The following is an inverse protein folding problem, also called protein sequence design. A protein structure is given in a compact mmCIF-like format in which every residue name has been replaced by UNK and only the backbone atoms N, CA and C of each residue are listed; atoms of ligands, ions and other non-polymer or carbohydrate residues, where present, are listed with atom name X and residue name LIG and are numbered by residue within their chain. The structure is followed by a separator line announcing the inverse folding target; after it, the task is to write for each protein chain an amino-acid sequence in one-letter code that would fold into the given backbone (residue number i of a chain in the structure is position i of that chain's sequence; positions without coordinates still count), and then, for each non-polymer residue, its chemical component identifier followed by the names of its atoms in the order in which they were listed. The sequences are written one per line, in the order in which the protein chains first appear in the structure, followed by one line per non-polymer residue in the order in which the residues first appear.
data_IF_488692361303
#
_entry.id   IF_488692361303
#
_cell.length_a   1.000
_cell.length_b   1.000
_cell.length_c   1.000
_cell.angle_alpha   90.00
_cell.angle_beta   90.00
_cell.angle_gamma   90.00
#
_symmetry.space_group_name_H-M   'P 1'
#
loop_
_entity.id
_entity.type
_entity.pdbx_description
1 polymer ?
#
# COMPACT_ATOMS: atom_id res chain seq x y z
N UNK A 1 -7.78 1.28 22.56
CA UNK A 1 -8.71 1.54 21.89
C UNK A 1 -8.59 0.39 20.91
N UNK A 2 -9.64 -0.52 20.57
CA UNK A 2 -9.42 -1.62 19.61
C UNK A 2 -8.88 -1.37 18.28
N UNK A 3 -8.18 -1.93 17.43
CA UNK A 3 -8.06 -1.12 16.10
C UNK A 3 -9.12 -1.81 15.12
N UNK A 4 -9.84 -0.83 14.41
CA UNK A 4 -10.57 -0.75 13.18
C UNK A 4 -10.14 -1.57 12.37
N UNK A 5 -8.55 -1.87 11.82
CA UNK A 5 -8.18 -2.42 10.73
C UNK A 5 -7.14 -3.32 11.52
N UNK A 6 -6.94 -4.62 11.43
CA UNK A 6 -6.01 -5.94 11.77
C UNK A 6 -5.26 -6.43 10.29
N UNK A 7 -4.34 -6.63 10.00
CA UNK A 7 -3.46 -7.24 9.15
C UNK A 7 -2.30 -7.89 9.45
N UNK A 8 -1.90 -9.00 8.55
CA UNK A 8 -0.76 -9.45 8.68
C UNK A 8 -0.05 -9.99 7.33
N UNK A 9 1.25 -10.01 7.23
CA UNK A 9 1.74 -10.24 5.86
C UNK A 9 2.82 -10.85 5.77
N UNK A 10 3.68 -11.42 5.07
CA UNK A 10 4.60 -11.90 4.43
C UNK A 10 5.15 -11.21 3.39
N UNK A 11 6.62 -11.17 3.61
CA UNK A 11 7.16 -10.44 2.26
C UNK A 11 8.57 -10.98 1.78
N UNK A 12 8.71 -11.10 0.41
CA UNK A 12 9.87 -11.89 0.03
C UNK A 12 10.82 -10.92 -1.04
N UNK A 13 11.79 -10.22 -0.59
CA UNK A 13 12.59 -9.13 -1.49
C UNK A 13 14.22 -9.17 -1.22
N UNK A 14 14.58 -8.45 -2.32
CA UNK A 14 16.26 -8.59 -2.71
C UNK A 14 16.38 -7.48 -1.81
N UNK A 15 18.19 -7.97 -2.05
CA UNK A 15 19.19 -6.98 -1.00
C UNK A 15 19.39 -5.76 -1.36
N UNK A 16 18.89 -5.34 -2.46
CA UNK A 16 18.66 -4.08 -2.46
C UNK A 16 17.19 -3.15 -2.69
N UNK A 17 16.25 -4.33 -1.91
CA UNK A 17 15.02 -4.17 -1.59
C UNK A 17 13.90 -4.15 -2.36
N UNK A 18 13.89 -4.81 -3.42
CA UNK A 18 13.06 -5.24 -4.90
C UNK A 18 12.14 -6.30 -4.06
N UNK A 19 11.04 -5.68 -4.31
CA UNK A 19 10.09 -7.16 -3.65
C UNK A 19 10.23 -7.89 -4.88
N UNK A 20 9.73 -9.27 -4.42
CA UNK A 20 9.70 -10.71 -5.31
C UNK A 20 8.10 -10.94 -5.00
N UNK A 21 8.00 -11.21 -3.82
CA UNK A 21 6.44 -11.79 -3.44
C UNK A 21 5.69 -10.60 -2.39
N UNK A 22 4.55 -11.05 -1.87
CA UNK A 22 3.64 -10.06 -1.12
C UNK A 22 2.88 -10.68 -1.08
N UNK A 23 2.39 -11.60 0.14
CA UNK A 23 1.01 -12.24 0.88
C UNK A 23 0.17 -11.01 1.82
N UNK A 24 -0.99 -10.73 1.88
CA UNK A 24 -0.91 -9.47 2.78
C UNK A 24 -2.31 -10.40 2.80
N UNK A 25 -2.87 -10.36 4.16
CA UNK A 25 -4.36 -10.76 4.68
C UNK A 25 -4.37 -9.05 5.42
N UNK A 26 -6.03 -8.75 5.12
CA UNK A 26 -6.08 -7.66 6.23
C UNK A 26 -7.91 -7.98 6.35
N UNK A 27 -7.89 -7.92 7.88
CA UNK A 27 -9.48 -8.04 8.54
C UNK A 27 -10.09 -6.39 9.19
N UNK A 28 -11.53 -6.07 8.41
CA UNK A 28 -11.72 -5.07 8.87
C UNK A 28 -13.26 -5.29 9.68
N UNK A 29 -12.53 -4.37 10.74
CA UNK A 29 -14.54 -4.34 11.52
C UNK A 29 -15.64 -3.87 10.98
N UNK A 30 -16.63 -4.69 10.42
CA UNK A 30 -17.62 -3.93 9.93
C UNK A 30 -18.78 -3.49 10.82
N UNK A 31 -19.02 -4.06 11.76
CA UNK A 31 -20.60 -3.98 12.24
C UNK A 31 -21.36 -4.96 12.31
N UNK A 32 -22.70 -4.86 12.58
CA UNK A 32 -23.66 -5.64 13.00
C UNK A 32 -24.47 -5.98 11.51
N UNK A 33 -24.60 -4.85 11.11
CA UNK A 33 -25.12 -5.58 9.26
C UNK A 33 -23.60 -5.19 8.16
N UNK A 34 -23.91 -5.50 7.28
CA UNK A 34 -22.85 -5.44 5.73
C UNK A 34 -22.90 -4.36 5.60
N UNK A 35 -23.43 -3.52 5.43
CA UNK A 35 -23.75 -1.75 5.06
C UNK A 35 -22.96 -2.18 3.48
N UNK A 36 -22.09 -1.22 3.56
CA UNK A 36 -21.20 -0.51 2.19
C UNK A 36 -19.61 -1.65 2.44
N UNK A 37 -19.44 -2.48 3.38
CA UNK A 37 -18.64 -3.23 4.03
C UNK A 37 -17.47 -3.82 2.70
N UNK A 38 -18.28 -4.55 1.93
CA UNK A 38 -18.24 -5.42 0.47
C UNK A 38 -17.10 -4.69 -0.36
N UNK A 39 -17.70 -3.34 -0.40
CA UNK A 39 -17.24 -2.50 -1.47
C UNK A 39 -16.03 -1.65 -1.30
N UNK A 40 -15.94 -1.24 0.86
CA UNK A 40 -14.65 -0.47 1.51
C UNK A 40 -13.80 -1.72 0.83
N UNK A 41 -13.58 -3.08 1.21
CA UNK A 41 -12.88 -3.81 1.54
C UNK A 41 -12.06 -4.32 0.09
N UNK A 42 -13.33 -4.46 -1.06
CA UNK A 42 -12.61 -4.82 -2.32
C UNK A 42 -11.58 -3.38 -2.60
N UNK A 43 -12.26 -2.28 -3.02
CA UNK A 43 -11.58 -0.78 -3.07
C UNK A 43 -10.28 -1.10 -2.15
N UNK A 44 -9.84 -1.15 -0.80
CA UNK A 44 -8.66 -1.93 -0.06
C UNK A 44 -8.14 -2.75 -0.76
N UNK A 45 -8.70 -3.98 -1.22
CA UNK A 45 -8.00 -4.77 -1.83
C UNK A 45 -7.02 -4.09 -3.09
N UNK A 46 -7.51 -3.37 -3.95
CA UNK A 46 -7.20 -2.75 -5.09
C UNK A 46 -6.54 -1.92 -4.91
N UNK A 47 -5.86 -1.35 -3.91
CA UNK A 47 -4.66 0.09 -3.60
C UNK A 47 -4.08 -0.67 -2.58
N UNK A 48 -4.02 -1.66 -2.45
CA UNK A 48 -2.98 -2.35 -1.21
C UNK A 48 -1.17 -2.61 -2.37
N UNK A 49 -1.63 -2.22 -3.14
CA UNK A 49 -0.11 -2.29 -4.05
C UNK A 49 0.42 -0.61 -3.97
N UNK A 50 -1.08 0.31 -3.96
CA UNK A 50 -0.56 1.73 -4.13
C UNK A 50 0.08 2.13 -5.83
N UNK A 51 1.40 2.81 -5.49
CA UNK A 51 2.05 2.90 -6.78
C UNK A 51 2.95 2.04 -7.05
N UNK A 52 3.31 0.68 -6.21
CA UNK A 52 4.30 -0.18 -6.44
C UNK A 52 4.14 -0.97 -7.42
N UNK A 53 4.93 -1.51 -8.04
CA UNK A 53 5.22 -2.96 -8.89
C UNK A 53 4.90 -4.31 -7.88
N UNK A 54 4.49 -4.59 -7.80
CA UNK A 54 4.10 -6.46 -7.37
C UNK A 54 4.08 -7.51 -8.00
N UNK A 55 5.97 -8.41 -8.37
CA UNK A 55 5.44 -9.40 -9.48
C UNK A 55 4.78 -10.21 -9.06
N UNK A 56 4.09 -10.74 -7.78
CA UNK A 56 3.66 -11.80 -7.42
C UNK A 56 3.19 -11.75 -5.90
N UNK A 57 1.78 -11.38 -5.88
CA UNK A 57 0.69 -11.32 -4.59
C UNK A 57 -0.44 -11.93 -4.62
N UNK A 58 -1.05 -12.16 -3.38
CA UNK A 58 -1.94 -12.83 -2.68
C UNK A 58 -2.53 -11.44 -1.47
N UNK A 59 -3.63 -11.02 -2.49
CA UNK A 59 -4.38 -10.31 -1.35
C UNK A 59 -5.29 -10.63 -0.96
N UNK A 60 -5.91 -10.97 0.47
CA UNK A 60 -7.05 -11.46 1.35
C UNK A 60 -7.59 -10.18 2.14
N UNK A 61 -9.06 -9.94 1.89
CA UNK A 61 -9.76 -9.16 2.87
C UNK A 61 -10.76 -10.06 3.40
N UNK A 62 -11.00 -9.78 4.99
CA UNK A 62 -12.00 -10.44 5.54
C UNK A 62 -12.95 -8.93 6.08
N UNK A 63 -14.40 -9.27 5.89
CA UNK A 63 -15.22 -8.02 6.24
C UNK A 63 -15.88 -8.86 8.19
N UNK A 64 -15.23 -8.44 9.05
CA UNK A 64 -15.78 -9.27 10.01
C UNK A 64 -16.79 -8.69 10.90
N UNK A 65 -17.97 -9.29 11.04
CA UNK A 65 -19.33 -9.04 11.84
C UNK A 65 -18.75 -8.56 13.07
N UNK A 66 -19.45 -8.11 13.97
CA UNK A 66 -19.17 -7.44 15.02
C UNK A 66 -20.85 -6.86 15.86
N UNK A 67 -20.54 -7.26 17.41
CA UNK A 67 -21.63 -6.60 17.73
C UNK A 67 -21.43 -5.03 18.02
N UNK A 68 -20.85 -4.14 16.88
CA UNK A 68 -21.04 -3.14 17.24
C UNK A 68 -21.66 -2.12 16.32
N UNK A 69 -22.07 -0.67 16.22
CA UNK A 69 -22.77 -0.29 15.09
C UNK A 69 -22.01 0.04 13.57
N UNK A 70 -22.59 -0.72 12.83
CA UNK A 70 -22.45 -0.67 11.75
C UNK A 70 -21.45 0.22 11.04
N UNK A 71 -20.38 0.36 10.29
CA UNK A 71 -19.46 0.85 9.59
C UNK A 71 -20.04 0.83 7.99
N UNK A 72 -19.40 2.54 7.47
CA UNK A 72 -19.94 2.53 6.31
C UNK A 72 -18.86 3.23 5.76
N UNK A 73 -19.05 3.61 4.53
CA UNK A 73 -18.39 4.72 3.17
C UNK A 73 -17.77 5.56 4.25
N UNK A 74 -16.30 6.19 4.20
CA UNK A 74 -15.75 7.20 4.67
C UNK A 74 -14.85 7.54 3.54
N UNK A 75 -14.05 8.70 3.81
CA UNK A 75 -13.21 9.33 2.53
C UNK A 75 -12.46 8.56 2.61
N UNK A 76 -12.35 8.37 0.87
CA UNK A 76 -10.85 7.35 0.40
C UNK A 76 -12.05 5.63 0.34
N UNK A 77 -13.10 5.16 1.45
CA UNK A 77 -14.12 4.24 0.81
C UNK A 77 -13.03 3.08 0.76
N UNK A 78 -11.84 2.19 1.98
CA UNK A 78 -11.01 1.66 1.62
C UNK A 78 -9.73 1.93 1.06
N UNK A 79 -9.37 2.88 0.09
CA UNK A 79 -7.97 3.10 -0.63
C UNK A 79 -7.08 3.67 1.29
N UNK A 80 -7.15 4.28 1.61
CA UNK A 80 -6.47 4.77 2.47
C UNK A 80 -6.01 3.27 3.36
N UNK A 81 -6.75 2.15 3.75
CA UNK A 81 -6.59 1.40 4.57
C UNK A 81 -5.72 0.49 3.83
N UNK A 82 -5.83 0.24 2.51
CA UNK A 82 -5.20 -0.62 1.62
C UNK A 82 -3.82 0.14 1.27
N UNK A 83 -2.98 1.03 1.22
CA UNK A 83 -2.25 1.92 1.06
C UNK A 83 -1.37 1.76 2.17
N UNK A 84 -2.02 2.12 3.58
CA UNK A 84 -0.94 2.28 4.70
C UNK A 84 -0.29 0.84 4.36
N UNK A 85 -0.92 -0.25 4.18
CA UNK A 85 -0.47 -1.34 4.25
C UNK A 85 0.95 -2.10 3.84
N UNK A 86 1.09 -1.53 2.80
CA UNK A 86 1.81 -1.28 1.68
C UNK A 86 2.90 -0.25 2.26
N UNK A 87 2.87 0.44 2.99
CA UNK A 87 3.81 1.83 3.11
C UNK A 87 4.35 1.20 4.59
N UNK A 88 3.79 0.84 5.68
CA UNK A 88 4.51 -0.19 6.65
C UNK A 88 5.34 -1.03 6.29
N UNK A 89 4.88 -1.74 5.34
CA UNK A 89 6.04 -3.10 4.57
C UNK A 89 7.26 -2.37 4.43
N UNK A 90 6.86 -1.15 3.58
CA UNK A 90 8.23 -0.85 2.62
C UNK A 90 8.84 -0.32 3.67
N UNK A 91 8.29 0.15 5.14
CA UNK A 91 9.42 0.82 5.84
C UNK A 91 10.10 -0.03 6.80
N UNK A 92 9.08 -1.38 6.70
CA UNK A 92 10.21 -2.60 7.70
C UNK A 92 11.01 -3.12 6.67
N UNK A 93 11.13 -3.14 5.82
CA UNK A 93 12.17 -3.60 4.45
C UNK A 93 13.15 -2.29 4.76
N UNK A 94 12.53 -1.24 4.55
CA UNK A 94 14.32 0.15 4.87
C UNK A 94 14.89 0.10 6.09
N UNK A 95 14.20 -0.34 7.47
CA UNK A 95 14.43 -0.65 8.32
C UNK A 95 15.49 -2.51 8.24
N UNK A 96 15.12 -3.06 7.74
CA UNK A 96 16.14 -4.56 7.95
C UNK A 96 17.34 -4.24 6.81
N UNK A 97 17.36 -3.44 6.13
CA UNK A 97 18.11 -2.86 5.31
C UNK A 97 18.88 -2.05 4.76
N UNK A 98 18.61 -1.09 6.37
CA UNK A 98 19.27 0.04 6.55
C UNK A 98 19.10 1.25 5.73
N UNK A 99 18.49 0.64 5.02
CA UNK A 99 17.93 1.80 3.61
C UNK A 99 17.32 2.96 4.27
N UNK A 100 17.22 4.20 3.68
CA UNK A 100 16.19 4.80 3.39
C UNK A 100 14.97 4.74 2.94
N UNK A 101 14.01 4.85 3.57
CA UNK A 101 12.54 4.54 3.19
C UNK A 101 12.34 5.32 1.23
N UNK A 102 12.82 5.98 0.85
CA UNK A 102 12.83 6.80 -0.58
C UNK A 102 13.28 5.57 -1.73
N UNK A 103 14.73 5.33 -0.97
CA UNK A 103 14.94 4.22 -1.63
C UNK A 103 14.41 3.05 -2.35
N UNK A 104 13.65 2.50 -0.85
CA UNK A 104 12.85 1.50 -1.08
C UNK A 104 11.80 2.07 -1.73
N UNK A 105 11.12 3.01 -1.58
CA UNK A 105 9.84 3.35 -2.59
C UNK A 105 10.01 3.58 -4.33
N UNK A 106 11.44 4.35 -4.12
CA UNK A 106 11.96 4.24 -5.63
C UNK A 106 11.84 3.17 -6.74
N UNK A 107 12.90 1.96 -6.27
CA UNK A 107 13.00 0.70 -6.69
C UNK A 107 11.84 -0.13 -6.61
N UNK A 108 10.63 -0.34 -6.17
CA UNK A 108 9.24 0.00 -5.88
C UNK A 108 8.68 0.20 -6.98
N UNK A 109 8.52 1.05 -7.59
CA UNK A 109 7.40 1.77 -8.17
C UNK A 109 6.96 1.45 -9.13
N UNK A 110 5.82 1.47 -9.90
CA UNK A 110 5.72 0.82 -11.27
C UNK A 110 5.84 1.93 -12.25
N UNK A 111 6.20 0.72 -13.30
CA UNK A 111 7.34 1.73 -14.88
C UNK A 111 6.24 2.32 -15.69
N UNK A 112 6.63 2.61 -17.08
CA UNK A 112 5.75 2.70 -17.94
C UNK A 112 5.67 1.90 -18.86
N UNK A 113 6.48 1.31 -19.64
CA UNK A 113 6.26 0.39 -20.49
C UNK A 113 6.61 -1.20 -20.30
N UNK A 114 7.13 -1.57 -19.14
CA UNK A 114 7.29 -2.75 -18.50
C UNK A 114 6.82 -2.51 -16.91
N UNK A 115 6.45 -3.39 -15.92
CA UNK A 115 6.48 -3.63 -14.45
C UNK A 115 5.39 -2.56 -13.79
N UNK A 116 4.08 -2.76 -15.43
CA UNK A 116 3.07 -1.59 -14.87
C UNK A 116 1.90 -2.05 -15.39
N UNK A 117 1.52 -3.70 -14.67
CA UNK A 117 -0.05 -3.83 -14.81
C UNK A 117 -0.43 -4.29 -13.38
N UNK A 118 -1.39 -4.13 -13.09
CA UNK A 118 -1.68 -4.20 -11.45
C UNK A 118 -2.01 -5.29 -10.94
N UNK A 119 -2.27 -5.70 -9.75
CA UNK A 119 -2.38 -7.03 -8.89
C UNK A 119 -3.94 -7.67 -9.51
N UNK A 120 -4.76 -6.70 -10.39
CA UNK A 120 -6.03 -7.21 -10.80
C UNK A 120 -5.92 -7.46 -12.24
N UNK A 121 -5.22 -6.84 -13.24
CA UNK A 121 -4.65 -7.05 -14.20
C UNK A 121 -5.15 -5.73 -15.14
N UNK A 122 -5.31 -4.41 -14.52
CA UNK A 122 -5.28 -3.46 -15.29
C UNK A 122 -3.95 -3.05 -15.88
N UNK A 123 -3.99 -2.60 -16.86
CA UNK A 123 -2.72 -1.55 -17.28
C UNK A 123 -2.67 -0.32 -16.62
N UNK A 124 -1.49 0.10 -15.95
CA UNK A 124 -1.33 1.59 -15.28
C UNK A 124 -0.73 2.49 -16.40
N UNK A 125 -1.15 3.28 -17.19
CA UNK A 125 -1.53 4.23 -18.53
C UNK A 125 -0.60 5.41 -17.72
N UNK A 126 -0.30 6.31 -18.51
CA UNK A 126 -0.08 7.93 -17.87
C UNK A 126 1.13 7.90 -16.68
N UNK A 127 1.45 6.97 -16.13
CA UNK A 127 2.37 6.70 -14.78
C UNK A 127 3.74 7.80 -14.76
N UNK A 128 3.23 8.86 -13.61
CA UNK A 128 3.58 9.74 -13.74
C UNK A 128 4.36 9.84 -12.50
N UNK A 129 4.58 8.67 -11.52
CA UNK A 129 4.94 8.60 -9.86
C UNK A 129 6.41 9.59 -9.80
N UNK A 130 7.35 8.77 -10.77
CA UNK A 130 9.00 9.52 -10.66
C UNK A 130 9.42 10.91 -10.93
N UNK A 131 8.35 10.94 -11.94
CA UNK A 131 8.34 12.41 -12.37
C UNK A 131 7.93 13.33 -10.96
N UNK A 132 6.23 12.95 -10.63
CA UNK A 132 5.83 13.77 -9.33
C UNK A 132 6.80 13.38 -8.21
N UNK A 133 7.57 12.92 -7.99
CA UNK A 133 8.10 12.22 -6.39
C UNK A 133 9.62 13.50 -6.68
N UNK A 134 10.50 13.51 -7.75
CA UNK A 134 11.56 13.66 -8.21
C UNK A 134 11.25 15.42 -8.54
N UNK A 135 9.96 16.03 -8.88
CA UNK A 135 9.90 17.34 -9.18
C UNK A 135 9.18 17.84 -7.38
N UNK A 136 8.77 17.05 -6.59
CA UNK A 136 8.28 17.23 -5.56
C UNK A 136 9.97 17.09 -4.37
N UNK A 137 10.25 16.74 -4.63
CA UNK A 137 11.91 15.95 -3.75
C UNK A 137 12.68 17.81 -3.93
N UNK A 138 12.49 18.06 -5.19
CA UNK A 138 13.66 19.01 -5.97
C UNK A 138 12.49 20.64 -4.89
N UNK A 139 11.18 20.33 -5.37
CA UNK A 139 10.92 21.75 -4.82
C UNK A 139 10.57 22.11 -3.23
N UNK A 140 10.23 20.86 -2.87
CA UNK A 140 10.75 21.23 -1.13
C UNK A 140 12.12 21.09 -0.50
N UNK A 141 13.11 20.84 -1.40
CA UNK A 141 14.60 20.86 -0.72
C UNK A 141 14.82 19.83 0.12
N UNK A 142 13.86 18.56 -0.16
CA UNK A 142 13.64 17.66 0.52
C UNK A 142 15.04 16.84 1.46
N UNK A 143 16.17 16.83 0.43
CA UNK A 143 17.69 16.49 0.91
C UNK A 143 18.50 17.51 2.32
N UNK A 144 18.24 18.83 1.31
CA UNK A 144 18.48 19.48 2.58
C UNK A 144 18.02 19.42 3.69
N UNK A 145 16.32 18.92 3.79
CA UNK A 145 15.31 19.16 5.21
C UNK A 145 16.06 17.94 5.70
N UNK A 146 16.24 17.07 5.22
CA UNK A 146 16.14 15.98 5.64
C UNK A 146 17.74 15.66 6.36
N UNK A 147 19.06 16.26 6.29
CA UNK A 147 20.16 16.40 6.99
C UNK A 147 20.08 17.33 8.29
N UNK A 148 19.41 18.34 8.29
CA UNK A 148 18.65 19.06 9.46
C UNK A 148 18.21 18.06 10.87
N UNK A 149 18.22 16.75 10.55
CA UNK A 149 17.16 16.18 12.07
C UNK A 149 18.59 14.62 11.98
#
# INVERSE_FOLDING_TARGET
MPRRLDFKYDVGFGVDGQINGIDISMAMRSGNVADLSSGVLARSLCHADNCYFLPNVRFRGYPCKTNTVSNTAFRGFGGPQGMIIIECILEHIGFHLNKSIDEIRQINYYGINDRNETPYGQIVKDNIICKLSDQLMSKVDYEARKKEI
#
